data_IF_349004425053
#
_entry.id   IF_349004425053
#
_cell.length_a   1.000
_cell.length_b   1.000
_cell.length_c   1.000
_cell.angle_alpha   90.00
_cell.angle_beta   90.00
_cell.angle_gamma   90.00
#
_symmetry.space_group_name_H-M   'P 1'
#
loop_
_entity.id
_entity.type
_entity.pdbx_description
1 polymer ?
#
# COMPACT_ATOMS: atom_id res chain seq x y z
N UNK A 1 22.63 -15.29 -3.87
CA UNK A 1 21.77 -16.43 -2.68
C UNK A 1 21.11 -15.69 -1.81
N UNK A 2 20.29 -15.15 -1.53
CA UNK A 2 18.93 -14.57 -0.34
C UNK A 2 18.99 -15.89 0.15
N UNK A 3 19.16 -15.46 1.81
CA UNK A 3 18.32 -16.50 2.71
C UNK A 3 17.59 -15.64 3.66
N UNK A 4 16.28 -16.19 4.29
CA UNK A 4 15.49 -15.44 5.14
C UNK A 4 15.07 -16.00 6.45
N UNK A 5 15.11 -15.46 7.22
CA UNK A 5 15.69 -15.39 8.63
C UNK A 5 14.63 -14.81 9.65
N UNK A 6 13.49 -15.55 9.98
CA UNK A 6 12.24 -14.61 10.63
C UNK A 6 12.72 -14.93 12.15
N UNK A 7 13.00 -13.46 12.69
CA UNK A 7 12.80 -12.96 14.32
C UNK A 7 11.64 -12.47 14.61
N UNK A 8 11.06 -12.71 15.89
CA UNK A 8 9.71 -11.63 16.23
C UNK A 8 10.42 -10.93 17.39
N UNK A 9 10.50 -9.78 17.24
CA UNK A 9 10.55 -9.08 18.25
C UNK A 9 9.05 -8.48 18.82
N UNK A 10 9.08 -8.70 20.08
CA UNK A 10 7.88 -8.33 20.87
C UNK A 10 7.31 -7.31 20.19
N UNK A 11 6.03 -7.02 20.62
CA UNK A 11 4.97 -6.05 19.70
C UNK A 11 4.79 -5.96 18.45
N UNK A 12 3.97 -7.00 18.04
CA UNK A 12 3.05 -7.50 17.00
C UNK A 12 3.30 -7.24 15.44
N UNK A 13 4.69 -6.90 15.48
CA UNK A 13 5.14 -6.22 14.00
C UNK A 13 6.70 -7.28 13.94
N UNK A 14 6.58 -7.62 12.79
CA UNK A 14 7.88 -8.59 11.83
C UNK A 14 8.56 -7.65 11.54
N UNK A 15 9.90 -7.66 11.79
CA UNK A 15 11.12 -7.41 11.25
C UNK A 15 11.46 -8.59 10.32
N UNK A 16 11.26 -8.52 9.39
CA UNK A 16 11.57 -10.32 8.91
C UNK A 16 12.81 -9.60 8.29
N UNK A 17 14.22 -10.35 8.78
CA UNK A 17 15.69 -10.43 8.36
C UNK A 17 15.92 -11.20 6.96
N UNK A 18 16.02 -10.22 6.00
CA UNK A 18 16.67 -10.87 4.53
C UNK A 18 18.01 -10.51 4.76
N UNK A 19 19.27 -11.58 4.65
CA UNK A 19 20.13 -11.16 4.56
C UNK A 19 20.81 -11.19 2.98
N UNK A 20 21.49 -9.92 2.98
CA UNK A 20 22.31 -9.95 1.72
C UNK A 20 23.68 -10.60 2.10
N UNK A 21 24.07 -11.83 1.10
CA UNK A 21 25.14 -12.53 1.27
C UNK A 21 26.11 -11.95 0.12
N UNK A 22 27.07 -11.95 0.20
CA UNK A 22 28.25 -12.01 -0.69
C UNK A 22 29.54 -12.25 0.07
N UNK A 23 31.09 -12.50 -0.81
CA UNK A 23 32.59 -12.47 -0.56
C UNK A 23 33.14 -10.98 -0.17
N UNK A 24 34.06 -11.04 0.83
CA UNK A 24 34.85 -9.85 1.30
C UNK A 24 35.98 -10.21 0.36
N UNK A 25 37.28 -9.87 -0.02
CA UNK A 25 38.28 -9.63 -0.36
C UNK A 25 39.09 -10.92 -0.19
N UNK A 26 38.64 -11.20 1.23
CA UNK A 26 39.41 -12.60 1.68
C UNK A 26 39.14 -13.91 1.18
N UNK A 27 37.94 -13.79 0.62
CA UNK A 27 37.13 -15.12 0.00
C UNK A 27 36.47 -15.71 1.49
N UNK A 28 36.22 -14.61 2.74
CA UNK A 28 35.29 -14.60 3.69
C UNK A 28 33.86 -14.27 3.31
N UNK A 29 32.67 -15.15 3.69
CA UNK A 29 31.30 -14.69 3.42
C UNK A 29 31.04 -13.61 4.60
N UNK A 30 30.82 -12.47 3.75
CA UNK A 30 29.64 -11.43 4.31
C UNK A 30 28.45 -11.41 4.54
N UNK A 31 27.83 -11.26 5.41
CA UNK A 31 25.97 -11.11 5.52
C UNK A 31 25.51 -10.26 6.15
N UNK A 32 24.51 -9.40 5.42
CA UNK A 32 23.81 -8.01 5.94
C UNK A 32 22.29 -8.38 6.13
N UNK A 33 21.94 -8.08 7.39
CA UNK A 33 20.61 -8.30 7.61
C UNK A 33 19.61 -6.62 7.25
N UNK A 34 19.34 -6.66 6.53
CA UNK A 34 18.53 -5.51 5.72
C UNK A 34 16.82 -5.46 6.47
N UNK A 35 16.51 -6.31 6.68
CA UNK A 35 14.89 -6.30 7.49
C UNK A 35 14.12 -6.23 6.33
N UNK A 36 12.99 -6.29 6.65
CA UNK A 36 11.52 -6.02 5.60
C UNK A 36 10.45 -5.74 7.07
N UNK A 37 9.52 -4.90 6.96
CA UNK A 37 8.86 -4.10 7.82
C UNK A 37 7.70 -5.36 7.09
N UNK A 38 7.10 -6.00 8.17
CA UNK A 38 5.89 -6.41 7.40
C UNK A 38 4.49 -6.57 8.77
N UNK A 39 3.19 -6.53 8.44
CA UNK A 39 2.12 -6.77 9.13
C UNK A 39 1.79 -8.41 9.75
N UNK A 40 1.86 -9.27 10.22
CA UNK A 40 1.35 -10.81 10.45
C UNK A 40 -0.17 -10.84 10.36
N UNK A 41 -0.98 -10.27 9.52
CA UNK A 41 -1.94 -10.81 9.96
C UNK A 41 -3.12 -11.65 9.04
N UNK A 42 -3.08 -12.73 10.10
CA UNK A 42 -3.61 -14.31 9.54
C UNK A 42 -2.79 -15.42 9.55
N UNK A 43 -1.67 -15.32 10.23
CA UNK A 43 -0.72 -16.22 10.30
C UNK A 43 -1.17 -17.20 11.83
N UNK A 44 -1.72 -18.13 11.84
CA UNK A 44 -2.05 -18.95 13.05
C UNK A 44 -2.62 -18.34 14.20
N UNK A 45 -4.14 -18.58 14.56
CA UNK A 45 -4.28 -18.74 15.77
C UNK A 45 -4.06 -20.24 16.40
N UNK A 46 -3.15 -20.25 16.77
CA UNK A 46 -3.42 -21.63 17.82
C UNK A 46 -5.13 -21.89 17.95
N UNK A 47 -5.14 -23.27 17.47
CA UNK A 47 -6.67 -23.31 18.13
C UNK A 47 -6.93 -23.83 19.74
N UNK A 48 -7.58 -22.90 20.37
CA UNK A 48 -8.29 -22.65 21.65
C UNK A 48 -8.33 -24.32 22.28
N UNK A 49 -7.09 -24.08 23.02
CA UNK A 49 -6.60 -25.00 24.23
C UNK A 49 -8.21 -25.24 24.96
N UNK A 50 -9.10 -26.09 25.09
CA UNK A 50 -10.36 -26.52 25.86
C UNK A 50 -11.10 -27.81 25.31
N UNK A 51 -10.50 -28.98 25.32
CA UNK A 51 -11.33 -30.09 25.96
C UNK A 51 -11.12 -31.38 26.01
N UNK A 52 -10.85 -32.33 26.91
CA UNK A 52 -10.28 -33.28 27.45
C UNK A 52 -10.06 -34.76 27.18
N UNK A 53 -8.96 -35.32 27.57
CA UNK A 53 -8.93 -36.71 27.83
C UNK A 53 -7.59 -37.63 27.15
N UNK A 54 -7.20 -38.20 27.99
CA UNK A 54 -6.10 -39.09 28.03
C UNK A 54 -4.75 -39.15 27.49
N UNK A 55 -3.82 -39.90 27.62
CA UNK A 55 -3.17 -40.01 29.19
C UNK A 55 -1.36 -39.21 28.98
N UNK A 56 -0.56 -38.92 29.84
CA UNK A 56 0.64 -38.58 30.33
C UNK A 56 1.48 -40.25 29.96
N UNK A 57 2.53 -40.11 29.51
CA UNK A 57 3.35 -40.90 29.53
C UNK A 57 4.68 -39.95 29.50
N UNK A 58 5.44 -40.49 30.70
CA UNK A 58 6.65 -39.40 31.23
C UNK A 58 8.25 -40.13 30.34
N UNK A 59 9.06 -39.17 29.73
CA UNK A 59 10.12 -39.43 29.50
C UNK A 59 11.17 -38.68 30.01
N UNK A 60 11.61 -39.17 31.32
CA UNK A 60 13.09 -39.33 31.90
C UNK A 60 13.99 -38.94 30.48
N UNK A 61 14.87 -38.06 30.52
CA UNK A 61 16.12 -37.85 30.50
C UNK A 61 16.20 -36.32 30.65
N UNK A 62 17.26 -36.31 31.95
CA UNK A 62 17.61 -35.18 32.90
C UNK A 62 18.92 -34.92 32.20
N UNK A 63 19.43 -33.96 33.02
CA UNK A 63 20.66 -32.99 33.04
C UNK A 63 20.88 -32.88 31.30
N UNK A 64 21.30 -31.47 31.22
CA UNK A 64 22.88 -30.50 31.29
C UNK A 64 21.97 -29.10 31.65
N UNK A 65 22.85 -28.60 33.00
CA UNK A 65 22.39 -27.13 33.21
C UNK A 65 24.38 -26.60 32.76
N UNK A 66 24.35 -25.89 32.79
CA UNK A 66 25.88 -24.39 32.71
C UNK A 66 25.05 -23.40 31.99
N UNK A 67 25.21 -22.15 32.34
CA UNK A 67 25.20 -21.55 33.90
C UNK A 67 24.51 -20.22 33.34
N UNK A 68 24.00 -19.35 34.41
CA UNK A 68 23.31 -18.41 34.35
C UNK A 68 24.44 -17.23 34.22
N UNK A 69 24.75 -16.25 33.10
CA UNK A 69 25.37 -14.62 33.30
C UNK A 69 24.27 -13.86 33.51
N UNK A 70 24.08 -13.57 34.82
CA UNK A 70 23.67 -12.57 34.80
C UNK A 70 23.22 -10.69 34.34
N UNK A 71 22.62 -10.82 33.84
CA UNK A 71 22.81 -9.37 33.45
C UNK A 71 21.98 -8.41 33.85
N UNK A 72 22.45 -7.51 34.43
CA UNK A 72 21.97 -6.49 35.96
C UNK A 72 21.03 -5.51 35.25
N UNK A 73 20.18 -5.29 35.44
CA UNK A 73 18.70 -4.47 34.57
C UNK A 73 18.80 -2.81 34.64
N UNK A 74 19.22 -2.42 33.34
CA UNK A 74 19.49 -1.20 33.53
C UNK A 74 17.94 -0.56 33.19
N UNK A 75 17.62 0.34 33.96
CA UNK A 75 16.40 1.25 34.40
C UNK A 75 16.45 2.07 32.94
N UNK A 76 15.82 1.92 32.17
CA UNK A 76 15.26 3.42 31.32
C UNK A 76 13.99 3.57 31.76
N UNK A 77 13.23 4.92 31.95
CA UNK A 77 12.20 5.54 32.41
C UNK A 77 11.57 5.01 31.36
N UNK A 78 9.84 4.01 31.63
CA UNK A 78 8.21 4.16 31.09
C UNK A 78 7.78 5.39 30.35
N UNK A 79 7.85 5.44 28.83
CA UNK A 79 7.22 6.59 28.62
C UNK A 79 5.79 5.36 27.71
N UNK A 80 4.77 6.17 28.75
CA UNK A 80 3.41 5.92 27.84
C UNK A 80 2.90 4.10 27.25
N UNK A 81 2.31 3.44 28.24
CA UNK A 81 1.17 2.40 28.01
C UNK A 81 0.06 2.79 26.85
N UNK A 82 0.23 2.75 25.46
CA UNK A 82 -1.16 2.60 24.67
C UNK A 82 -1.11 1.76 25.17
N UNK A 83 -2.68 0.81 24.98
CA UNK A 83 -3.07 -0.52 25.50
C UNK A 83 -2.95 -1.58 24.26
N UNK A 84 -2.16 -2.92 24.86
CA UNK A 84 -1.58 -3.83 23.70
C UNK A 84 -2.53 -4.20 22.90
N UNK A 85 -3.20 -3.74 21.92
CA UNK A 85 -3.79 -4.64 20.82
C UNK A 85 -3.47 -5.88 20.60
N UNK A 86 -4.56 -6.90 21.18
CA UNK A 86 -4.40 -8.34 21.54
C UNK A 86 -3.69 -9.03 20.13
N UNK A 87 -3.31 -8.73 18.87
CA UNK A 87 -3.57 -9.90 17.68
C UNK A 87 -2.32 -9.27 16.49
N UNK A 88 -1.29 -8.53 17.19
CA UNK A 88 -0.08 -8.47 15.86
C UNK A 88 -0.34 -7.72 14.45
N UNK A 89 -1.36 -7.16 14.73
CA UNK A 89 -1.85 -6.33 13.34
C UNK A 89 -1.88 -4.92 13.17
N UNK A 90 -1.38 -4.15 12.69
CA UNK A 90 -1.87 -3.02 12.17
C UNK A 90 -3.01 -2.58 12.52
N UNK A 91 -3.32 -1.57 12.61
CA UNK A 91 -5.32 -1.25 13.09
C UNK A 91 -6.00 -0.70 11.53
N UNK A 92 -6.98 -1.13 11.36
CA UNK A 92 -7.27 -0.83 10.11
C UNK A 92 -7.38 1.04 8.98
N UNK A 93 -6.96 0.65 8.42
CA UNK A 93 -6.80 1.85 7.76
C UNK A 93 -5.26 2.29 7.88
N UNK A 94 -4.42 1.12 8.66
CA UNK A 94 -2.59 1.48 8.93
C UNK A 94 -1.89 0.66 7.84
N UNK A 95 -0.80 0.89 7.52
CA UNK A 95 0.25 0.04 6.80
C UNK A 95 1.58 0.27 8.02
N UNK A 96 2.08 -1.23 8.33
CA UNK A 96 3.80 -1.37 8.75
C UNK A 96 4.58 -0.79 7.76
N UNK A 97 5.56 0.40 8.00
CA UNK A 97 6.44 0.65 7.31
C UNK A 97 7.70 1.33 8.44
N UNK A 98 9.01 1.27 7.26
CA UNK A 98 9.94 1.54 8.44
C UNK A 98 9.75 2.86 8.96
N UNK A 99 10.32 2.54 10.66
CA UNK A 99 10.53 4.12 11.09
C UNK A 99 12.14 4.98 10.65
N UNK A 100 13.06 4.16 10.96
CA UNK A 100 14.23 4.40 10.04
C UNK A 100 14.68 3.39 9.66
N UNK A 101 15.81 4.14 8.85
CA UNK A 101 16.66 3.38 7.27
C UNK A 101 18.03 3.89 8.08
N UNK A 102 19.18 2.82 8.51
CA UNK A 102 20.66 2.73 8.50
C UNK A 102 21.09 2.83 7.04
N UNK A 103 21.79 3.47 6.71
CA UNK A 103 22.54 3.52 5.25
C UNK A 103 24.25 2.82 5.67
N UNK A 104 24.14 1.43 4.96
CA UNK A 104 25.56 0.85 5.17
C UNK A 104 26.47 0.55 4.22
N UNK A 105 27.14 0.79 4.37
CA UNK A 105 28.27 0.70 2.91
C UNK A 105 28.65 -0.83 3.49
N UNK A 106 29.24 -1.63 2.43
CA UNK A 106 30.05 -2.80 2.54
C UNK A 106 30.90 -3.21 1.19
N UNK A 107 31.81 -3.85 1.82
CA UNK A 107 32.95 -4.05 0.89
C UNK A 107 33.34 -4.88 0.34
N UNK A 108 32.62 -5.69 -0.79
CA UNK A 108 32.78 -6.48 -0.90
C UNK A 108 33.49 -7.11 -1.73
N UNK A 109 34.09 -8.48 -2.85
CA UNK A 109 34.76 -8.57 -3.45
C UNK A 109 34.50 -7.99 -5.13
N UNK A 110 33.09 -8.02 -5.32
CA UNK A 110 32.36 -7.69 -6.72
C UNK A 110 32.49 -5.93 -6.68
N UNK A 111 33.02 -5.45 -5.69
CA UNK A 111 32.89 -3.98 -5.25
C UNK A 111 32.10 -3.45 -4.15
N UNK A 112 31.98 -2.10 -4.13
CA UNK A 112 31.56 -1.60 -2.80
C UNK A 112 29.74 -1.92 -2.90
N UNK A 113 28.73 -2.12 -1.60
CA UNK A 113 27.64 -2.14 -1.78
C UNK A 113 27.21 -1.62 -0.86
N UNK A 114 26.17 -0.59 -1.13
CA UNK A 114 25.50 -0.02 0.00
C UNK A 114 23.80 -0.42 0.26
N UNK A 115 23.70 -0.88 1.11
CA UNK A 115 22.29 -1.18 1.76
C UNK A 115 21.65 -0.21 2.95
N UNK A 116 20.43 -0.24 2.93
CA UNK A 116 19.61 0.48 3.64
C UNK A 116 19.15 -0.93 4.68
N UNK A 117 19.81 -0.72 5.94
CA UNK A 117 19.43 -1.52 6.92
C UNK A 117 17.75 -0.92 7.56
N UNK A 118 16.95 -1.37 7.77
CA UNK A 118 15.54 -1.37 8.80
C UNK A 118 15.64 -1.16 9.84
N UNK A 119 15.48 0.08 10.53
CA UNK A 119 15.76 0.11 11.99
C UNK A 119 14.87 0.23 12.57
N UNK A 120 14.05 -0.66 12.55
CA UNK A 120 12.27 -0.78 13.43
C UNK A 120 11.13 -0.35 12.41
N UNK A 121 10.17 -0.58 12.78
CA UNK A 121 8.62 -0.88 12.15
C UNK A 121 8.06 -0.29 12.65
N UNK A 122 6.98 0.45 12.52
CA UNK A 122 5.62 1.21 13.06
C UNK A 122 4.40 0.96 12.04
N UNK A 123 3.11 0.90 12.40
CA UNK A 123 2.20 1.28 11.79
C UNK A 123 1.64 2.99 11.21
N UNK A 124 1.58 3.39 10.39
CA UNK A 124 1.49 4.31 9.73
C UNK A 124 0.20 4.21 9.54
N UNK A 125 -0.96 5.15 9.64
CA UNK A 125 -2.42 5.62 8.80
C UNK A 125 -2.18 6.48 8.30
N UNK A 126 -2.85 5.20 7.19
CA UNK A 126 -2.68 5.72 5.35
C UNK A 126 -3.99 7.08 5.59
N UNK A 127 -3.10 7.72 4.71
CA UNK A 127 -4.29 9.18 4.08
C UNK A 127 -5.03 8.40 3.28
N UNK A 128 -6.21 9.50 3.17
CA UNK A 128 -7.18 9.36 2.19
C UNK A 128 -6.83 10.28 0.70
N UNK A 129 -5.79 11.02 0.92
CA UNK A 129 -5.04 11.78 0.28
C UNK A 129 -3.79 11.35 -0.17
N UNK A 130 -3.02 11.93 -1.29
CA UNK A 130 -1.56 11.88 -1.59
C UNK A 130 -0.81 12.71 -0.81
N UNK A 131 0.30 12.35 -0.23
CA UNK A 131 0.78 12.84 0.56
C UNK A 131 2.32 12.47 0.60
N UNK A 132 3.42 13.79 0.93
CA UNK A 132 5.00 13.13 1.12
C UNK A 132 4.89 13.31 2.83
N UNK A 133 5.27 11.77 3.73
CA UNK A 133 5.49 11.22 4.53
C UNK A 133 6.61 11.55 4.79
N UNK A 134 7.91 11.62 6.00
CA UNK A 134 9.00 11.22 6.21
C UNK A 134 9.59 9.96 6.54
N UNK A 135 10.38 9.86 6.18
CA UNK A 135 11.17 8.45 5.58
C UNK A 135 12.92 8.93 6.02
N UNK A 136 13.45 8.68 7.86
CA UNK A 136 13.88 9.36 8.27
C UNK A 136 15.29 7.85 7.52
N UNK A 137 16.62 8.42 7.27
CA UNK A 137 17.65 7.86 6.59
C UNK A 137 19.17 8.34 7.29
N UNK A 138 19.33 7.76 8.20
CA UNK A 138 21.11 7.54 8.43
C UNK A 138 21.83 7.20 7.85
N UNK A 139 23.11 8.20 7.70
CA UNK A 139 23.90 7.99 6.67
C UNK A 139 25.63 7.98 7.40
N UNK A 140 26.54 7.68 7.58
CA UNK A 140 27.68 6.60 8.13
C UNK A 140 27.62 6.45 9.47
N UNK A 141 26.30 5.87 9.95
CA UNK A 141 25.95 5.32 11.44
C UNK A 141 27.22 4.65 12.04
N UNK A 142 27.16 5.04 13.11
CA UNK A 142 28.59 4.51 14.14
C UNK A 142 29.66 5.09 14.33
N UNK A 143 29.89 6.57 13.16
CA UNK A 143 30.67 7.24 12.74
C UNK A 143 30.75 8.68 13.29
N UNK A 144 31.76 9.38 13.61
CA UNK A 144 31.84 11.10 13.98
C UNK A 144 30.76 11.90 13.03
N UNK A 145 30.64 11.41 11.66
CA UNK A 145 30.06 12.35 10.67
C UNK A 145 28.73 11.62 10.48
N UNK A 146 27.99 11.05 11.52
CA UNK A 146 26.45 10.46 11.26
C UNK A 146 25.45 11.33 10.82
N UNK A 147 24.77 11.39 10.24
CA UNK A 147 24.14 12.28 9.83
C UNK A 147 22.73 11.62 9.76
N UNK A 148 21.47 12.11 10.25
CA UNK A 148 20.23 11.32 10.00
C UNK A 148 19.06 12.37 8.90
N UNK A 149 18.99 12.14 7.43
CA UNK A 149 18.39 12.87 6.76
C UNK A 149 16.73 12.62 6.30
N UNK A 150 15.73 13.33 6.40
CA UNK A 150 14.33 13.02 6.30
C UNK A 150 14.54 12.91 4.40
N UNK A 151 14.58 11.99 3.73
CA UNK A 151 14.44 11.94 2.37
C UNK A 151 13.09 11.49 1.76
N UNK A 152 12.19 11.45 2.91
CA UNK A 152 10.41 11.49 2.38
C UNK A 152 9.63 9.60 1.64
N UNK A 153 8.88 9.89 1.71
CA UNK A 153 7.78 9.03 0.92
C UNK A 153 7.12 9.22 0.53
N UNK A 154 6.35 8.66 -0.59
CA UNK A 154 4.58 9.24 -1.28
C UNK A 154 3.81 8.13 -0.23
N UNK A 155 2.54 8.48 0.22
CA UNK A 155 2.29 7.92 1.30
C UNK A 155 0.65 8.57 0.71
N UNK A 156 -0.20 7.07 0.10
CA UNK A 156 -1.90 7.40 -0.04
C UNK A 156 -2.50 6.33 0.38
N UNK A 157 -3.74 6.33 -0.29
CA UNK A 157 -4.83 5.41 0.66
C UNK A 157 -4.17 4.04 -0.79
N UNK A 158 -4.58 2.86 -0.31
CA UNK A 158 -4.36 1.31 -0.75
C UNK A 158 -4.61 1.69 -2.21
N UNK A 159 -4.23 1.25 -3.73
CA UNK A 159 -4.65 1.54 -4.85
C UNK A 159 -5.95 0.61 -4.99
N UNK A 160 -7.14 1.41 -5.15
CA UNK A 160 -8.39 1.03 -5.34
C UNK A 160 -7.97 -0.14 -6.97
N UNK A 161 -8.64 -0.67 -7.00
CA UNK A 161 -8.34 -1.50 -8.11
C UNK A 161 -8.87 -0.70 -9.72
N UNK A 162 -7.61 -0.34 -9.95
CA UNK A 162 -8.03 0.52 -11.87
C UNK A 162 -7.43 1.97 -11.06
N UNK A 163 -6.86 2.56 -10.36
CA UNK A 163 -7.50 4.23 -9.91
C UNK A 163 -6.09 4.37 -8.93
N UNK A 164 -5.50 5.33 -10.05
CA UNK A 164 -4.58 6.49 -9.41
C UNK A 164 -2.86 5.85 -8.40
N UNK A 165 -1.82 6.12 -8.79
CA UNK A 165 -0.95 5.83 -7.63
C UNK A 165 -0.27 7.19 -7.40
N UNK A 166 0.13 6.94 -6.15
CA UNK A 166 0.93 8.02 -5.68
C UNK A 166 2.27 8.34 -5.52
N UNK A 167 2.69 9.42 -6.49
CA UNK A 167 4.06 9.07 -6.72
C UNK A 167 4.83 10.42 -6.66
N UNK A 168 5.89 10.24 -6.46
CA UNK A 168 6.91 11.78 -6.28
C UNK A 168 6.46 12.79 -7.57
N UNK A 169 6.57 13.97 -7.63
CA UNK A 169 6.35 15.30 -8.21
C UNK A 169 7.69 15.91 -8.36
N UNK A 170 8.51 15.49 -7.95
CA UNK A 170 9.51 16.61 -7.49
C UNK A 170 10.57 15.76 -6.64
N UNK A 171 12.32 16.56 -6.55
CA UNK A 171 13.04 15.99 -5.93
C UNK A 171 13.83 17.49 -5.91
N UNK A 172 14.24 17.20 -4.52
CA UNK A 172 15.42 17.93 -3.56
C UNK A 172 16.61 17.44 -3.87
N UNK A 173 17.52 18.06 -3.10
CA UNK A 173 18.85 17.61 -2.72
C UNK A 173 19.53 18.08 -1.84
N UNK A 174 20.29 17.58 -1.15
CA UNK A 174 21.34 18.18 0.37
C UNK A 174 22.51 17.51 0.42
N UNK A 175 23.40 18.39 0.42
CA UNK A 175 25.12 17.93 0.50
C UNK A 175 25.08 17.19 1.94
N UNK A 176 25.97 16.05 2.34
CA UNK A 176 26.73 15.87 3.25
C UNK A 176 27.86 15.42 3.13
N UNK A 177 28.07 16.20 4.44
CA UNK A 177 29.87 15.61 5.12
C UNK A 177 30.16 14.48 5.50
N UNK A 178 30.63 13.45 4.48
CA UNK A 178 31.13 12.23 4.84
C UNK A 178 32.58 12.15 5.26
N UNK A 179 32.98 10.81 5.67
CA UNK A 179 34.62 10.60 6.21
C UNK A 179 35.22 11.06 4.78
N UNK A 180 34.74 10.74 3.29
CA UNK A 180 35.47 10.56 2.04
C UNK A 180 35.09 11.54 1.05
N UNK A 181 34.51 12.69 2.05
CA UNK A 181 34.00 13.70 1.16
C UNK A 181 32.53 14.24 0.97
N UNK A 182 32.36 15.33 0.10
CA UNK A 182 30.50 15.80 0.12
C UNK A 182 30.07 14.67 -0.84
N UNK A 183 28.96 14.12 -0.55
CA UNK A 183 27.78 13.51 -0.76
C UNK A 183 26.76 14.58 -1.16
N UNK A 184 26.28 14.11 -1.83
CA UNK A 184 24.80 14.51 -2.56
C UNK A 184 23.71 13.69 -2.45
N UNK A 185 22.59 13.71 -1.50
CA UNK A 185 21.56 12.87 -1.40
C UNK A 185 20.19 13.69 -1.45
N UNK A 186 19.47 12.91 -2.57
CA UNK A 186 18.39 13.48 -3.11
C UNK A 186 17.17 13.15 -2.28
N UNK A 187 16.27 14.18 -1.89
CA UNK A 187 15.37 14.09 -1.09
C UNK A 187 13.79 14.48 -1.89
N UNK A 188 12.72 13.68 -1.49
CA UNK A 188 11.62 14.39 -1.78
C UNK A 188 10.95 15.52 -1.40
N UNK A 189 10.56 16.36 -2.89
CA UNK A 189 9.93 17.85 -1.95
C UNK A 189 8.53 17.62 -2.35
N UNK A 190 7.96 16.69 -3.08
CA UNK A 190 5.94 16.59 -2.99
C UNK A 190 6.04 15.20 -3.64
N UNK A 191 4.60 15.06 -3.45
CA UNK A 191 3.84 13.98 -4.06
C UNK A 191 2.82 13.83 -4.69
N UNK A 192 2.65 13.46 -5.48
CA UNK A 192 0.90 13.91 -6.45
C UNK A 192 0.48 12.71 -6.81
N UNK A 193 -0.93 12.67 -7.59
CA UNK A 193 -1.50 11.26 -8.02
C UNK A 193 -0.86 11.57 -9.07
N UNK A 194 -0.22 10.47 -9.83
CA UNK A 194 -0.32 10.00 -10.99
C UNK A 194 -1.42 9.11 -10.96
N UNK A 195 -2.28 9.45 -11.96
CA UNK A 195 -3.69 8.77 -12.39
C UNK A 195 -3.98 9.45 -13.35
N UNK A 196 -5.47 8.22 -14.12
CA UNK A 196 -5.84 8.70 -15.28
C UNK A 196 -7.27 10.05 -14.55
N UNK A 197 -7.10 11.71 -15.08
CA UNK A 197 -8.25 12.04 -14.94
C UNK A 197 -9.43 11.72 -15.08
N UNK A 198 -10.27 12.33 -14.19
CA UNK A 198 -12.32 11.52 -14.41
C UNK A 198 -11.89 11.98 -15.95
N UNK A 199 -12.47 10.50 -16.37
CA UNK A 199 -12.61 9.70 -18.09
C UNK A 199 -13.19 8.66 -17.95
N UNK A 200 -13.86 8.75 -19.22
CA UNK A 200 -14.81 7.09 -19.49
C UNK A 200 -13.76 6.27 -19.64
N UNK A 201 -13.99 5.38 -18.93
CA UNK A 201 -13.55 3.71 -19.88
C UNK A 201 -14.37 2.81 -20.30
N UNK A 202 -13.88 2.24 -21.28
CA UNK A 202 -15.06 1.26 -22.09
C UNK A 202 -15.21 0.27 -21.07
N UNK A 203 -16.59 -0.10 -21.09
CA UNK A 203 -17.07 -1.38 -20.29
C UNK A 203 -18.37 -1.77 -20.82
N UNK A 204 -17.92 -3.58 -21.63
CA UNK A 204 -18.67 -4.26 -22.56
C UNK A 204 -20.01 -4.96 -21.76
N UNK A 205 -20.64 -4.98 -21.64
CA UNK A 205 -21.86 -6.08 -21.55
C UNK A 205 -22.51 -6.48 -22.89
N UNK A 206 -23.07 -7.32 -23.05
CA UNK A 206 -23.38 -8.90 -24.04
C UNK A 206 -24.76 -8.72 -23.63
N UNK A 207 -26.11 -8.38 -24.92
CA UNK A 207 -26.92 -8.51 -25.16
C UNK A 207 -27.45 -9.72 -25.88
N UNK A 208 -28.62 -9.94 -25.84
CA UNK A 208 -29.11 -10.51 -26.97
C UNK A 208 -30.37 -9.84 -28.21
N UNK A 209 -29.42 -10.17 -29.33
CA UNK A 209 -30.49 -9.13 -30.11
C UNK A 209 -31.06 -10.48 -31.13
N UNK A 210 -31.98 -10.05 -31.32
CA UNK A 210 -33.14 -11.05 -32.88
C UNK A 210 -32.91 -9.97 -33.48
N UNK A 211 -32.27 -11.03 -35.35
CA UNK A 211 -32.19 -10.32 -36.24
C UNK A 211 -32.69 -11.27 -37.35
N UNK A 212 -33.15 -10.64 -38.43
CA UNK A 212 -34.27 -10.99 -39.27
C UNK A 212 -33.16 -11.03 -40.65
N UNK A 213 -33.32 -12.35 -41.06
CA UNK A 213 -32.64 -12.77 -42.46
C UNK A 213 -33.38 -12.17 -43.26
N UNK A 214 -32.56 -11.88 -44.55
CA UNK A 214 -33.27 -11.63 -45.64
C UNK A 214 -34.65 -12.73 -46.56
N UNK A 215 -34.86 -13.63 -45.49
CA UNK A 215 -35.38 -14.96 -46.24
C UNK A 215 -36.76 -15.16 -44.88
N UNK A 216 -37.12 -13.90 -43.94
CA UNK A 216 -37.51 -13.74 -42.68
C UNK A 216 -37.17 -14.49 -41.77
N UNK A 217 -36.36 -15.05 -41.37
CA UNK A 217 -36.15 -16.11 -40.41
C UNK A 217 -35.67 -15.60 -39.30
N UNK A 218 -36.28 -15.48 -38.20
CA UNK A 218 -35.85 -15.09 -36.64
C UNK A 218 -34.51 -15.65 -36.33
N UNK A 219 -33.39 -14.77 -36.20
CA UNK A 219 -31.95 -15.55 -35.56
C UNK A 219 -31.65 -14.37 -34.59
N UNK A 220 -31.14 -15.02 -33.03
CA UNK A 220 -30.86 -14.63 -32.09
C UNK A 220 -29.34 -14.98 -32.10
N UNK A 221 -28.23 -13.41 -32.38
CA UNK A 221 -27.22 -13.28 -32.13
C UNK A 221 -27.13 -12.39 -30.30
N UNK A 222 -25.52 -12.46 -30.48
CA UNK A 222 -25.10 -12.19 -28.84
C UNK A 222 -24.52 -10.35 -29.88
N UNK A 223 -25.02 -9.27 -28.97
CA UNK A 223 -24.50 -8.28 -29.24
C UNK A 223 -23.77 -7.75 -28.00
N UNK A 224 -22.60 -7.01 -28.21
CA UNK A 224 -21.49 -6.73 -27.32
C UNK A 224 -21.80 -5.16 -27.50
N UNK A 225 -22.01 -4.22 -26.42
CA UNK A 225 -22.38 -3.10 -26.34
C UNK A 225 -21.19 -2.06 -25.20
N UNK A 226 -21.11 -1.18 -25.34
CA UNK A 226 -19.65 -0.61 -24.67
C UNK A 226 -20.51 0.22 -24.08
N UNK A 227 -21.11 0.45 -22.75
CA UNK A 227 -21.80 1.22 -22.29
C UNK A 227 -21.04 2.16 -21.23
N UNK A 228 -19.86 1.63 -20.81
CA UNK A 228 -18.52 2.55 -20.51
C UNK A 228 -18.65 2.65 -18.90
N UNK A 229 -17.93 3.49 -18.51
CA UNK A 229 -17.86 3.58 -16.69
C UNK A 229 -16.82 4.85 -16.78
N UNK A 230 -17.23 5.45 -15.35
CA UNK A 230 -16.69 6.60 -15.31
C UNK A 230 -15.42 6.37 -14.13
N UNK A 231 -13.90 6.26 -14.12
CA UNK A 231 -13.25 6.40 -13.35
C UNK A 231 -12.21 7.52 -13.66
N UNK A 232 -11.38 7.43 -11.95
CA UNK A 232 -11.00 9.04 -12.22
C UNK A 232 -10.78 9.45 -10.67
N UNK A 233 -10.16 10.39 -10.69
CA UNK A 233 -10.40 11.46 -9.06
C UNK A 233 -10.46 12.83 -9.68
N UNK A 234 -11.28 13.63 -9.23
CA UNK A 234 -11.32 14.83 -9.53
C UNK A 234 -10.59 15.39 -8.08
N UNK A 235 -10.18 17.13 -8.82
CA UNK A 235 -9.40 17.64 -7.84
C UNK A 235 -10.39 18.36 -6.53
N UNK A 236 -10.28 18.06 -5.45
CA UNK A 236 -10.93 18.94 -4.57
C UNK A 236 -10.57 20.33 -5.08
N UNK A 237 -12.21 21.50 -5.22
CA UNK A 237 -12.64 22.48 -5.19
C UNK A 237 -12.42 23.15 -3.89
N UNK A 238 -11.41 23.73 -3.00
CA UNK A 238 -11.42 24.55 -2.05
C UNK A 238 -12.22 25.90 -2.37
N UNK A 239 -13.44 26.47 -1.93
CA UNK A 239 -13.80 27.37 -2.40
C UNK A 239 -13.37 28.80 -1.79
N UNK A 240 -13.04 29.25 -1.91
CA UNK A 240 -12.38 31.05 -1.46
C UNK A 240 -12.96 31.10 0.20
N UNK A 241 -12.34 31.41 1.30
CA UNK A 241 -12.77 31.51 2.49
C UNK A 241 -13.51 33.27 2.08
N UNK A 242 -14.75 33.13 1.79
CA UNK A 242 -15.95 33.99 3.04
C UNK A 242 -17.17 33.86 2.85
N UNK A 243 -17.51 33.71 3.55
CA UNK A 243 -19.53 33.36 3.81
C UNK A 243 -19.95 32.24 4.48
N UNK A 244 -20.63 32.39 5.89
CA UNK A 244 -20.79 31.26 6.66
C UNK A 244 -22.14 30.72 5.39
N UNK A 245 -22.42 29.35 5.48
CA UNK A 245 -23.07 28.48 5.11
C UNK A 245 -22.76 27.41 4.92
N UNK A 246 -23.38 25.88 5.60
CA UNK A 246 -23.24 24.76 5.94
C UNK A 246 -22.51 24.29 4.53
N UNK A 247 -21.19 23.85 4.45
CA UNK A 247 -20.90 23.40 3.37
C UNK A 247 -20.84 21.83 3.47
N UNK A 248 -22.12 21.34 2.72
CA UNK A 248 -22.53 20.20 2.00
C UNK A 248 -21.08 19.45 1.49
N UNK A 249 -20.38 18.55 1.95
CA UNK A 249 -18.99 18.09 1.04
C UNK A 249 -19.37 18.09 -0.40
N UNK A 250 -18.67 18.98 -1.04
CA UNK A 250 -19.45 18.83 -2.62
C UNK A 250 -18.99 17.64 -2.97
N UNK A 251 -19.53 16.68 -3.32
CA UNK A 251 -18.82 15.15 -3.76
C UNK A 251 -17.96 15.48 -5.03
N UNK A 252 -16.53 15.28 -4.77
CA UNK A 252 -15.90 15.36 -5.71
C UNK A 252 -15.16 14.20 -6.33
N UNK A 253 -16.60 13.44 -6.94
CA UNK A 253 -16.66 12.29 -7.01
C UNK A 253 -16.65 12.03 -8.98
N UNK A 254 -16.01 11.05 -9.74
CA UNK A 254 -16.23 11.58 -11.06
C UNK A 254 -17.06 10.10 -11.36
N UNK A 255 -18.12 11.15 -11.93
CA UNK A 255 -19.74 10.91 -12.37
C UNK A 255 -19.90 10.63 -14.04
N UNK A 256 -20.82 10.30 -14.34
CA UNK A 256 -20.93 9.81 -15.81
C UNK A 256 -21.46 11.49 -15.99
N UNK A 257 -21.44 11.74 -17.16
CA UNK A 257 -22.17 13.36 -17.10
C UNK A 257 -23.15 13.50 -19.00
N UNK A 258 -22.60 12.65 -19.65
CA UNK A 258 -23.38 12.80 -21.11
C UNK A 258 -23.47 11.18 -21.28
N UNK A 259 -25.09 10.76 -21.57
CA UNK A 259 -24.89 9.18 -22.39
C UNK A 259 -25.49 9.54 -23.62
N UNK A 260 -25.32 8.42 -24.39
CA UNK A 260 -25.55 8.53 -25.53
C UNK A 260 -26.41 7.07 -25.74
N UNK A 261 -27.58 6.95 -26.72
CA UNK A 261 -28.86 6.01 -26.49
C UNK A 261 -28.09 5.02 -27.40
N UNK A 262 -28.46 3.92 -27.34
CA UNK A 262 -28.41 2.71 -28.08
C UNK A 262 -29.44 1.79 -27.79
N UNK A 263 -29.87 1.02 -29.19
CA UNK A 263 -30.73 0.78 -29.30
C UNK A 263 -30.40 -0.71 -30.44
N UNK A 264 -31.39 -1.64 -29.51
CA UNK A 264 -31.18 -2.94 -30.51
C UNK A 264 -32.88 -3.62 -30.06
N UNK A 265 -32.91 -5.04 -31.05
CA UNK A 265 -34.27 -5.95 -31.02
C UNK A 265 -33.89 -6.79 -29.84
N UNK A 266 -34.33 -6.70 -28.89
CA UNK A 266 -34.91 -7.88 -28.17
C UNK A 266 -35.47 -9.11 -28.03
N UNK A 267 -35.20 -10.33 -27.66
CA UNK A 267 -35.68 -11.24 -27.73
C UNK A 267 -37.00 -11.29 -28.21
N UNK A 268 -37.61 -10.67 -27.32
CA UNK A 268 -38.89 -10.27 -27.51
C UNK A 268 -39.69 -9.97 -29.01
N UNK A 269 -38.68 -9.59 -29.81
CA UNK A 269 -38.93 -8.85 -30.88
C UNK A 269 -38.88 -6.86 -30.57
N UNK A 270 -39.33 -6.57 -29.52
CA UNK A 270 -39.08 -5.53 -29.12
C UNK A 270 -38.08 -4.75 -29.08
N UNK A 271 -38.05 -3.09 -29.56
CA UNK A 271 -37.15 -2.49 -29.46
C UNK A 271 -36.95 -1.87 -28.28
N UNK A 272 -35.24 -2.24 -27.93
CA UNK A 272 -34.91 -1.87 -26.30
C UNK A 272 -33.92 -1.13 -26.59
N UNK A 273 -33.95 -0.06 -25.15
CA UNK A 273 -32.68 1.16 -25.65
C UNK A 273 -31.92 1.03 -24.25
N UNK A 274 -30.50 1.20 -24.16
CA UNK A 274 -29.73 1.27 -23.23
C UNK A 274 -29.34 2.81 -23.45
N UNK A 275 -28.64 3.12 -22.17
CA UNK A 275 -27.73 4.29 -22.01
C UNK A 275 -26.31 4.05 -21.95
N UNK A 276 -25.49 4.44 -22.99
CA UNK A 276 -24.19 4.21 -22.43
C UNK A 276 -23.49 5.20 -22.46
N UNK A 277 -22.53 5.50 -21.66
CA UNK A 277 -21.81 6.59 -21.09
C UNK A 277 -21.10 7.29 -22.47
N UNK A 278 -20.79 8.20 -22.33
CA UNK A 278 -20.46 9.10 -23.40
C UNK A 278 -19.41 9.95 -23.06
N UNK A 279 -19.24 11.02 -21.59
CA UNK A 279 -18.35 11.58 -21.33
C UNK A 279 -18.76 11.39 -19.52
N UNK A 280 -17.46 11.84 -18.77
CA UNK A 280 -17.39 11.90 -17.77
C UNK A 280 -17.37 13.31 -16.87
N UNK A 281 -17.41 13.52 -15.85
CA UNK A 281 -17.24 14.77 -14.93
C UNK A 281 -17.25 14.49 -13.85
N UNK A 282 -16.25 15.81 -12.98
CA UNK A 282 -16.29 16.15 -11.71
C UNK A 282 -17.33 16.60 -11.31
N UNK A 283 -18.52 15.91 -10.19
CA UNK A 283 -19.48 16.88 -9.43
C UNK A 283 -20.01 15.64 -8.65
N UNK A 284 -21.21 15.82 -8.41
CA UNK A 284 -21.77 15.23 -7.27
C UNK A 284 -22.89 14.11 -8.00
N UNK A 285 -22.58 13.20 -7.70
CA UNK A 285 -23.70 11.88 -8.04
C UNK A 285 -25.04 12.39 -8.04
N UNK A 286 -25.56 12.69 -9.52
CA UNK A 286 -26.97 12.92 -9.27
C UNK A 286 -27.76 11.82 -9.20
N UNK A 287 -28.32 11.96 -8.50
CA UNK A 287 -29.72 10.78 -8.44
C UNK A 287 -30.50 10.88 -9.28
N UNK A 288 -30.31 9.80 -10.43
CA UNK A 288 -31.46 9.15 -11.51
C UNK A 288 -33.03 9.14 -11.02
N UNK A 289 -33.62 10.53 -11.40
CA UNK A 289 -35.39 10.12 -10.96
C UNK A 289 -35.40 9.29 -12.11
N UNK A 290 -35.89 7.80 -11.69
CA UNK A 290 -36.72 7.29 -12.64
C UNK A 290 -37.45 7.97 -13.45
N UNK A 291 -37.47 8.12 -14.80
CA UNK A 291 -38.59 8.45 -16.04
C UNK A 291 -39.03 7.49 -15.53
N UNK A 292 -40.34 7.52 -15.07
CA UNK A 292 -41.70 6.80 -15.18
C UNK A 292 -42.53 7.11 -16.78
N UNK A 293 -42.19 6.15 -17.64
CA UNK A 293 -43.40 6.40 -18.92
C UNK A 293 -44.55 5.57 -18.57
N UNK A 294 -45.10 6.90 -18.80
CA UNK A 294 -46.59 6.29 -18.58
C UNK A 294 -47.26 6.44 -19.94
#
# INVERSE_FOLDING_TARGET
>A
MMRRKELIESWGHVLIYTTLQGLDFSGSRVSVDVGVCRSLCGVGKPPPSGCPGLPREPSLLDFHQAPQLQERPSQWPARGRVPPHSDGCCPPGSRCQPTRLLVQDRWLRDGPRRVEVVDGCQCNASPDECLRSPLLKTFFPDSPSEQTLDVGSCTGPPPAQGGSVCVPTHFDSVLLQGPNGQRLVRTLGGCGWQGVSCSRVPHWQHYSEVVLSAEGRKTEQRKEMDVGRCLGRCPLRVPGATGHGRVRAAANLCVPDHYETKTFRSRTGQLSTILAIRTCRCGAAMEMKEATVA
#
